data_IF_542916827860
#
_entry.id   IF_542916827860
#
_cell.length_a   1.000
_cell.length_b   1.000
_cell.length_c   1.000
_cell.angle_alpha   90.00
_cell.angle_beta   90.00
_cell.angle_gamma   90.00
#
_symmetry.space_group_name_H-M   'P 1'
#
loop_
_entity.id
_entity.type
_entity.pdbx_description
1 polymer ?
#
# COMPACT_ATOMS: atom_id res chain seq x y z
N UNK A 1 49.08 15.78 -9.42
CA UNK A 1 48.33 16.76 -9.07
C UNK A 1 46.45 16.51 -9.76
N UNK A 2 46.57 16.45 -11.24
CA UNK A 2 45.50 15.96 -11.71
C UNK A 2 44.98 15.10 -11.31
N UNK A 3 45.51 14.13 -11.00
CA UNK A 3 44.82 12.68 -10.58
C UNK A 3 43.81 12.74 -9.28
N UNK A 4 44.10 13.22 -8.10
CA UNK A 4 43.28 13.69 -7.02
C UNK A 4 42.49 14.86 -7.37
N UNK A 5 42.45 15.40 -8.84
CA UNK A 5 41.30 16.61 -8.69
C UNK A 5 40.32 15.88 -9.55
N UNK A 6 40.76 14.49 -10.48
CA UNK A 6 39.97 13.99 -11.07
C UNK A 6 38.92 12.77 -10.33
N UNK A 7 39.88 12.13 -9.08
CA UNK A 7 39.58 11.42 -8.19
C UNK A 7 38.23 12.24 -7.61
N UNK A 8 38.31 13.75 -6.74
CA UNK A 8 37.38 14.32 -6.33
C UNK A 8 35.90 14.66 -7.09
N UNK A 9 36.15 15.10 -8.29
CA UNK A 9 35.26 14.97 -9.35
C UNK A 9 34.02 13.95 -9.60
N UNK A 10 35.01 12.77 -9.84
CA UNK A 10 34.30 11.75 -9.45
C UNK A 10 33.42 11.40 -8.48
N UNK A 11 34.29 11.44 -7.46
CA UNK A 11 33.37 11.38 -5.81
C UNK A 11 32.03 11.79 -6.24
N UNK A 12 32.12 13.04 -6.42
CA UNK A 12 31.39 14.55 -6.45
C UNK A 12 30.30 14.17 -7.24
N UNK A 13 30.62 13.64 -8.46
CA UNK A 13 29.53 13.22 -9.31
C UNK A 13 28.54 11.82 -9.05
N UNK A 14 29.56 10.79 -8.18
CA UNK A 14 28.79 9.43 -7.62
C UNK A 14 27.61 9.82 -6.76
N UNK A 15 28.44 11.33 -5.92
CA UNK A 15 27.34 11.48 -4.36
C UNK A 15 25.94 11.80 -5.24
N UNK A 16 26.47 13.03 -6.12
CA UNK A 16 25.09 13.82 -6.95
C UNK A 16 23.93 12.75 -7.77
N UNK A 17 24.49 12.26 -8.34
CA UNK A 17 24.01 10.87 -9.08
C UNK A 17 22.70 9.95 -8.12
N UNK A 18 23.94 9.34 -6.81
CA UNK A 18 23.15 8.89 -5.41
C UNK A 18 21.71 9.73 -5.22
N UNK A 19 22.24 11.03 -4.74
CA UNK A 19 20.81 11.92 -3.94
C UNK A 19 20.04 11.97 -5.37
N UNK A 20 20.24 12.00 -6.73
CA UNK A 20 18.99 12.03 -7.52
C UNK A 20 18.49 10.88 -7.50
N UNK A 21 19.13 9.86 -7.58
CA UNK A 21 18.35 8.87 -7.72
C UNK A 21 17.22 8.66 -6.27
N UNK A 22 18.00 8.71 -5.06
CA UNK A 22 16.66 8.65 -3.81
C UNK A 22 15.76 9.86 -4.06
N UNK A 23 15.91 10.80 -3.97
CA UNK A 23 14.74 11.73 -4.62
C UNK A 23 13.38 11.41 -5.69
N UNK A 24 14.20 10.55 -6.89
CA UNK A 24 12.83 9.98 -7.73
C UNK A 24 12.33 8.67 -6.75
N UNK A 25 12.77 7.99 -6.33
CA UNK A 25 12.84 6.72 -5.32
C UNK A 25 11.48 7.36 -4.14
N UNK A 26 12.07 8.47 -3.64
CA UNK A 26 11.23 9.17 -2.73
C UNK A 26 9.63 9.95 -3.44
N UNK A 27 10.17 10.12 -4.32
CA UNK A 27 8.76 11.11 -5.41
C UNK A 27 8.09 9.80 -5.70
N UNK A 28 8.44 8.43 -6.35
CA UNK A 28 7.98 7.33 -6.60
C UNK A 28 6.96 7.14 -5.48
N UNK A 29 7.82 6.81 -4.51
CA UNK A 29 6.57 6.25 -3.38
C UNK A 29 5.86 7.06 -3.03
N UNK A 30 6.16 8.67 -2.99
CA UNK A 30 4.71 9.50 -2.34
C UNK A 30 3.84 9.62 -3.47
N UNK A 31 4.03 9.40 -4.55
CA UNK A 31 2.85 9.02 -5.55
C UNK A 31 2.04 7.29 -5.47
N UNK A 32 3.27 6.47 -5.43
CA UNK A 32 1.88 5.57 -4.74
C UNK A 32 1.53 5.76 -3.40
N UNK A 33 1.90 6.64 -2.90
CA UNK A 33 0.86 6.33 -1.40
C UNK A 33 -0.20 7.51 -1.91
N UNK A 34 -0.11 8.59 -2.23
CA UNK A 34 -1.18 9.28 -2.55
C UNK A 34 -2.02 8.95 -4.15
N UNK A 35 -1.68 7.19 -4.59
CA UNK A 35 -3.02 6.83 -5.34
C UNK A 35 -3.30 5.76 -5.00
N UNK A 36 -3.13 5.47 -3.53
CA UNK A 36 -3.53 4.11 -2.47
C UNK A 36 -4.42 4.95 -2.08
N UNK A 37 -4.36 6.37 -1.47
CA UNK A 37 -5.67 6.91 -0.83
C UNK A 37 -6.83 7.20 -1.41
N UNK A 38 -6.29 7.66 -2.94
CA UNK A 38 -7.40 7.94 -3.69
C UNK A 38 -8.07 5.97 -4.00
N UNK A 39 -7.17 5.19 -4.46
CA UNK A 39 -7.87 4.10 -4.26
C UNK A 39 -8.79 3.35 -3.39
N UNK A 40 -8.22 4.00 -1.94
CA UNK A 40 -9.06 3.53 -0.83
C UNK A 40 -10.50 4.21 -0.69
N UNK A 41 -10.41 5.01 -1.05
CA UNK A 41 -11.75 6.65 -1.33
C UNK A 41 -12.80 5.88 -2.34
N UNK A 42 -11.69 5.71 -3.83
CA UNK A 42 -12.61 5.18 -4.66
C UNK A 42 -13.04 3.61 -4.48
N UNK A 43 -12.81 2.60 -3.65
CA UNK A 43 -13.39 1.28 -2.95
C UNK A 43 -14.29 1.94 -2.57
N UNK A 44 -14.58 2.37 -1.29
CA UNK A 44 -15.65 2.89 -0.42
C UNK A 44 -16.60 3.54 -1.11
N UNK A 45 -16.37 3.72 -1.85
CA UNK A 45 -17.40 4.94 -2.59
C UNK A 45 -18.23 3.96 -3.65
N UNK A 46 -17.49 2.72 -3.99
CA UNK A 46 -18.55 1.93 -4.77
C UNK A 46 -19.01 0.29 -4.04
N UNK A 47 -18.64 0.77 -2.95
CA UNK A 47 -18.89 -0.40 -1.87
C UNK A 47 -20.64 0.00 -1.47
N UNK A 48 -21.58 -0.64 -1.53
CA UNK A 48 -22.96 -1.05 -0.61
C UNK A 48 -22.32 -0.44 0.77
N UNK A 49 -23.59 0.43 1.91
CA UNK A 49 -23.18 -0.18 2.68
C UNK A 49 -24.19 -1.30 3.19
N UNK A 50 -23.60 -2.29 3.23
CA UNK A 50 -24.13 -4.16 3.76
C UNK A 50 -23.28 -4.86 4.00
N UNK A 51 -23.72 -5.73 4.60
CA UNK A 51 -22.72 -7.13 4.83
C UNK A 51 -22.31 -7.70 3.93
N UNK A 52 -21.09 -7.66 3.83
CA UNK A 52 -20.03 -8.43 2.84
C UNK A 52 -19.47 -7.45 2.00
N UNK A 53 -19.29 -5.66 2.14
CA UNK A 53 -18.29 -5.04 2.01
C UNK A 53 -17.15 -5.11 2.16
N UNK A 54 -16.03 -4.78 0.49
CA UNK A 54 -14.75 -5.27 0.83
C UNK A 54 -13.73 -3.37 0.85
N UNK A 55 -13.19 -3.68 1.34
CA UNK A 55 -12.62 -2.32 1.54
C UNK A 55 -11.25 -2.69 1.78
N UNK A 56 -10.50 -1.83 1.29
CA UNK A 56 -9.07 -1.16 1.60
C UNK A 56 -9.06 -0.65 3.14
N UNK A 57 -8.55 -0.81 3.60
CA UNK A 57 -7.89 0.13 4.99
C UNK A 57 -6.55 0.67 5.27
N UNK A 58 -6.58 2.08 5.56
CA UNK A 58 -5.49 2.29 5.53
C UNK A 58 -4.74 2.64 7.02
N UNK A 59 -4.16 1.72 7.68
CA UNK A 59 -3.35 2.14 9.18
C UNK A 59 -2.43 3.19 9.22
N UNK A 60 -2.49 4.03 10.33
CA UNK A 60 -1.00 4.76 10.61
C UNK A 60 0.40 3.67 10.53
N UNK A 61 1.46 3.93 10.51
CA UNK A 61 3.19 3.88 10.65
C UNK A 61 2.81 3.34 12.38
N UNK A 62 3.24 1.88 12.84
CA UNK A 62 4.11 2.00 14.15
C UNK A 62 5.55 2.60 13.91
N UNK A 63 6.22 2.64 15.19
CA UNK A 63 8.02 2.88 15.20
C UNK A 63 8.58 2.13 14.19
N UNK A 64 9.70 2.66 13.28
CA UNK A 64 10.82 2.14 12.89
C UNK A 64 10.40 1.65 11.33
N UNK A 65 8.59 2.04 10.76
CA UNK A 65 8.28 2.14 9.70
C UNK A 65 8.90 3.10 8.51
N UNK A 66 9.44 2.18 7.52
CA UNK A 66 10.05 2.87 6.18
C UNK A 66 9.28 3.41 5.39
N UNK A 67 7.78 3.68 5.38
CA UNK A 67 6.72 4.21 4.61
C UNK A 67 5.44 4.04 5.00
N UNK A 68 4.94 5.61 4.88
CA UNK A 68 2.79 5.44 4.99
C UNK A 68 2.55 5.18 3.47
N UNK A 69 1.52 4.97 3.53
CA UNK A 69 0.25 3.86 4.52
C UNK A 69 0.34 2.58 4.61
N UNK A 70 -0.29 2.22 5.25
CA UNK A 70 0.01 0.35 5.68
C UNK A 70 -1.48 0.03 4.83
N UNK A 71 -1.68 -0.38 3.47
CA UNK A 71 -2.96 -1.28 3.24
C UNK A 71 -3.04 -2.56 3.87
N UNK A 72 -4.28 -2.36 4.08
CA UNK A 72 -5.18 -4.23 4.38
C UNK A 72 -6.38 -4.31 4.29
N UNK A 73 -6.58 -5.34 3.25
CA UNK A 73 -8.25 -5.69 2.71
C UNK A 73 -8.74 -6.43 3.61
N UNK A 74 -9.73 -5.70 4.08
CA UNK A 74 -10.69 -6.13 4.84
C UNK A 74 -12.47 -6.26 4.32
N UNK A 75 -13.07 -7.17 5.15
CA UNK A 75 -14.52 -7.51 4.56
C UNK A 75 -15.11 -7.13 6.22
N UNK A 76 -16.10 -6.36 5.50
CA UNK A 76 -17.31 -5.92 6.45
C UNK A 76 -18.29 -6.77 6.66
N UNK A 77 -18.91 -7.29 7.74
CA UNK A 77 -20.21 -7.30 8.20
C UNK A 77 -20.70 -7.31 9.32
N UNK A 78 -22.59 -7.19 9.52
CA UNK A 78 -23.10 -6.50 10.63
C UNK A 78 -23.33 -7.98 11.09
N UNK A 79 -23.18 -7.68 12.71
CA UNK A 79 -23.72 -8.87 13.93
C UNK A 79 -25.35 -8.89 13.63
N UNK A 80 -25.56 -10.18 13.99
CA UNK A 80 -26.88 -10.51 13.89
C UNK A 80 -27.33 -9.86 15.36
N UNK A 81 -28.66 -9.56 15.62
CA UNK A 81 -29.31 -8.91 16.57
C UNK A 81 -29.22 -10.04 17.87
N UNK A 82 -28.56 -9.87 18.86
CA UNK A 82 -28.98 -10.95 19.82
C UNK A 82 -29.65 -10.45 20.88
N UNK A 83 -30.79 -10.60 21.20
CA UNK A 83 -31.57 -10.40 22.06
C UNK A 83 -31.87 -8.96 22.17
N UNK A 84 -31.41 -7.71 22.89
CA UNK A 84 -31.72 -6.39 23.16
C UNK A 84 -30.56 -5.84 22.54
N UNK A 85 -29.25 -6.14 21.87
CA UNK A 85 -28.64 -5.52 21.86
C UNK A 85 -28.24 -5.21 20.16
N UNK A 86 -27.85 -3.67 19.72
CA UNK A 86 -28.16 -3.29 18.39
C UNK A 86 -26.63 -4.11 17.92
N UNK A 87 -27.33 -4.32 16.65
CA UNK A 87 -26.29 -4.98 15.37
C UNK A 87 -25.31 -4.31 15.26
N UNK A 88 -23.83 -4.49 15.22
CA UNK A 88 -22.45 -3.75 15.13
C UNK A 88 -22.06 -4.37 14.12
N UNK A 89 -21.13 -3.32 13.26
CA UNK A 89 -20.22 -3.34 12.30
C UNK A 89 -18.93 -4.35 12.64
N UNK A 90 -18.67 -5.41 12.28
CA UNK A 90 -17.14 -5.67 12.41
C UNK A 90 -17.08 -6.02 11.00
N UNK A 91 -15.20 -6.56 11.00
CA UNK A 91 -14.57 -7.11 10.09
C UNK A 91 -13.69 -7.95 10.07
N UNK A 92 -13.55 -8.83 8.97
CA UNK A 92 -12.18 -9.66 8.88
C UNK A 92 -11.08 -9.57 8.07
N UNK A 93 -9.98 -9.36 8.37
CA UNK A 93 -8.72 -8.95 7.81
C UNK A 93 -8.64 -10.22 6.53
N UNK A 94 -8.94 -9.96 5.74
CA UNK A 94 -8.68 -11.09 4.01
C UNK A 94 -6.83 -11.43 4.12
N UNK A 95 -5.82 -10.34 4.33
CA UNK A 95 -5.17 -10.79 3.70
C UNK A 95 -4.57 -11.66 5.35
N UNK A 96 -4.56 -11.51 6.36
CA UNK A 96 -4.26 -12.15 7.45
C UNK A 96 -5.04 -13.94 7.23
N UNK A 97 -5.87 -14.06 6.30
CA UNK A 97 -6.65 -15.28 5.69
C UNK A 97 -6.27 -16.19 4.64
N UNK A 98 -5.00 -15.08 4.28
CA UNK A 98 -4.63 -15.24 2.54
C UNK A 98 -5.66 -15.32 1.75
N UNK A 99 -6.67 -14.61 1.68
CA UNK A 99 -8.22 -13.98 0.90
C UNK A 99 -8.03 -13.54 0.06
N UNK A 100 -8.07 -13.61 -1.14
CA UNK A 100 -7.99 -12.56 -2.35
C UNK A 100 -9.34 -12.00 -2.35
N UNK A 101 -9.21 -10.67 -2.30
CA UNK A 101 -10.56 -9.61 -2.00
C UNK A 101 -11.43 -9.66 -3.24
N UNK A 102 -10.86 -10.03 -4.70
CA UNK A 102 -11.73 -9.98 -5.74
C UNK A 102 -12.71 -10.92 -5.64
N UNK A 103 -12.02 -12.40 -4.78
CA UNK A 103 -12.38 -13.58 -4.99
C UNK A 103 -13.83 -13.48 -3.85
N UNK A 104 -13.46 -12.69 -2.90
CA UNK A 104 -14.46 -12.53 -1.52
C UNK A 104 -15.50 -11.52 -1.99
N UNK A 105 -15.48 -10.15 -3.09
CA UNK A 105 -16.45 -9.88 -3.69
C UNK A 105 -18.07 -10.79 -3.62
N UNK A 106 -19.54 -10.30 -4.02
CA UNK A 106 -20.07 -11.05 -4.41
C UNK A 106 -20.73 -10.82 -5.77
N UNK A 107 -21.16 -12.10 -6.19
CA UNK A 107 -21.57 -12.26 -7.63
C UNK A 107 -22.64 -11.85 -7.66
N UNK A 108 -22.72 -11.89 -9.12
CA UNK A 108 -24.38 -11.35 -9.49
C UNK A 108 -24.48 -10.04 -10.24
N UNK A 109 -24.07 -8.94 -9.47
CA UNK A 109 -24.50 -7.41 -9.64
C UNK A 109 -23.10 -6.55 -10.45
N UNK A 110 -23.38 -5.50 -11.65
CA UNK A 110 -22.63 -5.23 -12.16
C UNK A 110 -21.39 -4.14 -11.50
N UNK A 111 -21.85 -3.46 -10.34
CA UNK A 111 -21.17 -2.79 -9.58
C UNK A 111 -19.83 -3.53 -9.18
N UNK A 112 -19.96 -4.58 -9.10
CA UNK A 112 -18.94 -5.45 -8.34
C UNK A 112 -18.12 -5.87 -9.34
N UNK A 113 -18.42 -5.81 -10.58
CA UNK A 113 -17.37 -5.70 -11.51
C UNK A 113 -16.34 -4.89 -11.81
N UNK A 114 -16.54 -3.33 -11.74
CA UNK A 114 -16.17 -1.96 -11.63
C UNK A 114 -14.89 -2.04 -10.67
N UNK A 115 -15.92 -2.39 -9.49
CA UNK A 115 -14.79 -2.51 -8.16
C UNK A 115 -14.10 -3.60 -8.20
N UNK A 116 -14.31 -4.90 -8.89
CA UNK A 116 -13.19 -5.73 -8.93
C UNK A 116 -12.00 -5.35 -9.96
N UNK A 117 -12.13 -4.45 -10.74
CA UNK A 117 -10.87 -3.74 -11.62
C UNK A 117 -10.48 -3.08 -10.32
N UNK A 118 -10.71 -1.99 -10.03
CA UNK A 118 -10.06 -1.46 -8.91
C UNK A 118 -9.48 -1.97 -8.07
N UNK A 119 -9.97 -2.81 -7.56
CA UNK A 119 -9.25 -4.02 -6.14
C UNK A 119 -8.08 -4.71 -7.18
N UNK A 120 -8.24 -4.79 -8.18
CA UNK A 120 -7.08 -5.51 -9.48
C UNK A 120 -5.72 -4.61 -9.43
N UNK A 121 -6.05 -3.34 -9.76
CA UNK A 121 -5.49 -2.30 -9.65
C UNK A 121 -4.70 -1.99 -8.32
N UNK A 122 -5.51 -1.45 -7.41
CA UNK A 122 -4.92 -1.46 -6.32
C UNK A 122 -4.24 -2.63 -5.55
N UNK A 123 -3.72 -3.72 -5.98
CA UNK A 123 -3.04 -5.07 -5.58
C UNK A 123 -1.53 -4.74 -6.46
N UNK A 124 -2.26 -5.12 -7.64
CA UNK A 124 -0.73 -4.33 -8.22
C UNK A 124 0.22 -3.14 -8.09
N UNK A 125 -0.61 -1.87 -7.60
CA UNK A 125 0.16 -0.90 -6.59
C UNK A 125 0.73 -1.44 -5.41
N UNK A 126 0.15 -2.35 -4.56
CA UNK A 126 0.34 -2.59 -3.36
C UNK A 126 2.08 -3.73 -3.62
N UNK A 127 1.90 -4.35 -4.53
CA UNK A 127 2.91 -5.43 -4.81
C UNK A 127 3.76 -4.32 -5.69
N UNK A 128 4.08 -3.26 -6.48
CA UNK A 128 4.87 -1.96 -6.50
C UNK A 128 5.82 -1.79 -5.69
N UNK A 129 4.56 -1.20 -4.75
CA UNK A 129 4.95 -0.41 -3.85
C UNK A 129 5.84 -1.50 -2.72
N UNK A 130 5.43 -2.46 -2.51
CA UNK A 130 6.52 -3.42 -1.65
C UNK A 130 7.32 -4.13 -1.64
N UNK A 131 7.54 -4.05 -3.42
CA UNK A 131 8.64 -4.37 -4.10
C UNK A 131 10.00 -2.93 -3.93
N UNK A 132 9.36 -1.35 -3.81
CA UNK A 132 10.07 -0.45 -3.65
C UNK A 132 10.84 -0.15 -2.07
N UNK A 133 9.52 -0.77 -1.63
CA UNK A 133 10.23 -0.77 -0.16
C UNK A 133 11.10 -1.87 0.66
N UNK A 134 11.04 -2.58 -0.24
CA UNK A 134 12.23 -4.05 0.11
C UNK A 134 13.46 -3.59 -0.35
N UNK A 135 13.39 -2.50 -1.91
CA UNK A 135 14.68 -2.33 -2.17
C UNK A 135 15.16 -1.15 -1.48
N UNK A 136 14.64 0.02 -0.29
CA UNK A 136 14.85 0.74 0.20
C UNK A 136 15.22 0.20 1.54
N UNK A 137 14.12 -0.72 2.09
CA UNK A 137 15.18 -1.83 3.06
C UNK A 137 16.56 -1.97 2.61
N UNK A 138 16.83 -3.04 1.81
CA UNK A 138 17.88 -3.54 1.40
C UNK A 138 19.01 -2.86 1.40
N UNK A 139 19.14 -1.50 0.80
CA UNK A 139 19.84 -0.21 0.72
C UNK A 139 20.37 0.03 2.15
N UNK A 140 19.67 0.20 2.83
CA UNK A 140 19.36 0.61 4.42
C UNK A 140 20.11 0.15 5.26
N UNK A 141 20.08 -1.46 5.25
CA UNK A 141 20.97 -2.45 5.83
C UNK A 141 21.65 -2.38 5.50
N UNK A 142 22.00 -2.70 3.87
CA UNK A 142 24.28 -2.56 3.37
C UNK A 142 24.63 -1.55 4.08
N UNK A 143 23.94 -0.39 4.06
CA UNK A 143 24.35 1.20 4.36
C UNK A 143 24.88 0.94 6.29
N UNK A 144 24.22 0.37 7.11
CA UNK A 144 24.69 0.26 8.02
C UNK A 144 25.57 -1.23 9.20
N UNK A 145 25.76 -1.78 8.01
CA UNK A 145 27.12 -3.11 8.03
C UNK A 145 28.17 -2.34 7.88
N UNK A 146 28.53 -1.17 7.35
CA UNK A 146 30.24 -0.60 7.31
C UNK A 146 30.05 0.20 8.25
#
# INVERSE_FOLDING_TARGET
MTDVVQARESAVAAETKAEQFFHQVLDKLNQQNSRLIELHDTIKSLQPVASGSICLELYPCGPGCTGCPHPRWVKYFWTQQEGSKPPRLVCTNLDAQSRDPVRALSRGEEHYKELAGVIRETKVLMENRAALLSAIRSLRNAAKRK
#
